data_IF_118693634501
#
_entry.id   IF_118693634501
#
_cell.length_a   1.000
_cell.length_b   1.000
_cell.length_c   1.000
_cell.angle_alpha   90.00
_cell.angle_beta   90.00
_cell.angle_gamma   90.00
#
_symmetry.space_group_name_H-M   'P 1'
#
loop_
_entity.id
_entity.type
_entity.pdbx_description
1 polymer ?
#
# COMPACT_ATOMS: atom_id res chain seq x y z
N UNK A 1 -3.91 0.47 21.96
CA UNK A 1 -4.69 -0.02 23.02
C UNK A 1 -4.83 -1.11 22.53
N UNK A 2 -4.46 -2.00 23.68
CA UNK A 2 -4.09 -3.74 23.04
C UNK A 2 -5.98 -4.27 23.30
N UNK A 3 -6.03 -5.21 22.37
CA UNK A 3 -7.56 -6.33 22.64
C UNK A 3 -7.10 -7.72 22.83
N UNK A 4 -7.50 -8.38 23.70
CA UNK A 4 -6.60 -9.64 23.63
C UNK A 4 -7.34 -10.63 24.79
N UNK A 5 -6.85 -12.23 24.86
CA UNK A 5 -7.97 -13.15 25.65
C UNK A 5 -6.86 -13.62 26.58
N UNK A 6 -6.60 -13.86 27.55
CA UNK A 6 -5.96 -14.55 28.49
C UNK A 6 -6.84 -15.07 29.44
N UNK A 7 -6.37 -16.54 30.05
CA UNK A 7 -7.08 -17.72 31.14
C UNK A 7 -8.76 -17.36 30.89
N UNK A 8 -9.37 -17.15 29.54
CA UNK A 8 -10.63 -17.21 28.81
C UNK A 8 -11.12 -15.83 29.25
N UNK A 9 -10.43 -14.87 30.01
CA UNK A 9 -10.90 -13.83 30.78
C UNK A 9 -10.47 -12.57 29.44
N UNK A 10 -11.16 -11.65 28.65
CA UNK A 10 -11.28 -10.96 27.75
C UNK A 10 -10.67 -9.43 28.30
N UNK A 11 -9.70 -8.53 27.87
CA UNK A 11 -8.90 -7.77 28.47
C UNK A 11 -9.27 -6.85 27.21
N UNK A 12 -9.38 -5.06 27.17
CA UNK A 12 -10.07 -4.67 25.71
C UNK A 12 -10.11 -3.46 26.61
N UNK A 13 -9.16 -2.79 25.53
CA UNK A 13 -8.73 -1.03 26.01
C UNK A 13 -7.65 -1.12 26.49
N UNK A 14 -6.77 -1.91 26.69
CA UNK A 14 -5.81 -1.63 28.04
C UNK A 14 -4.13 -1.78 27.15
N UNK A 15 -3.41 -0.85 27.92
CA UNK A 15 -1.86 -0.19 27.70
C UNK A 15 -1.09 -1.49 28.25
N UNK A 16 -0.05 -1.62 27.47
CA UNK A 16 1.03 -2.40 28.23
C UNK A 16 1.17 -2.68 29.50
N UNK A 17 1.49 -1.58 30.26
CA UNK A 17 2.36 -1.50 31.67
C UNK A 17 0.63 -2.03 32.66
N UNK A 18 -0.48 -1.39 32.29
CA UNK A 18 -1.83 -2.03 32.51
C UNK A 18 -1.95 -3.58 32.79
N UNK A 19 -1.82 -4.15 31.39
CA UNK A 19 -1.79 -5.72 31.60
C UNK A 19 -0.60 -6.79 32.15
N UNK A 20 1.00 -6.15 32.42
CA UNK A 20 2.04 -6.37 33.13
C UNK A 20 1.21 -5.85 34.54
N UNK A 21 1.05 -4.84 35.03
CA UNK A 21 0.84 -4.60 36.18
C UNK A 21 -0.45 -5.52 37.05
N UNK A 22 -1.28 -6.07 36.05
CA UNK A 22 -2.78 -7.15 36.39
C UNK A 22 -2.17 -8.41 36.01
N UNK A 23 -0.45 -8.95 35.68
CA UNK A 23 0.28 -10.04 36.31
C UNK A 23 -0.15 -10.82 35.03
N UNK A 24 -0.61 -10.27 33.70
CA UNK A 24 -0.50 -10.92 32.54
C UNK A 24 1.02 -11.11 32.16
N UNK A 25 1.18 -12.40 31.44
CA UNK A 25 2.45 -12.75 30.92
C UNK A 25 2.95 -11.92 29.87
N UNK A 26 4.39 -11.61 30.46
CA UNK A 26 4.77 -10.60 29.12
C UNK A 26 4.85 -11.05 27.89
N UNK A 27 5.12 -12.55 27.67
CA UNK A 27 5.15 -12.58 26.35
C UNK A 27 3.59 -12.53 25.44
N UNK A 28 2.35 -13.09 26.44
CA UNK A 28 1.23 -12.84 25.89
C UNK A 28 0.79 -11.23 25.58
N UNK A 29 1.31 -10.71 26.33
CA UNK A 29 1.19 -8.94 26.03
C UNK A 29 2.17 -8.41 25.26
N UNK A 30 2.77 -9.35 24.89
CA UNK A 30 3.61 -8.82 23.60
C UNK A 30 3.27 -9.43 22.29
N UNK A 31 3.09 -10.73 21.99
CA UNK A 31 1.93 -11.20 21.33
C UNK A 31 1.13 -10.33 20.86
N UNK A 32 0.00 -9.83 21.98
CA UNK A 32 -0.58 -8.55 21.65
C UNK A 32 -0.27 -7.71 20.93
N UNK A 33 0.89 -6.78 21.44
CA UNK A 33 0.90 -5.94 20.68
C UNK A 33 1.60 -6.10 19.60
N UNK A 34 1.98 -6.93 19.20
CA UNK A 34 2.28 -7.53 17.68
C UNK A 34 1.35 -7.65 16.39
N UNK A 35 0.32 -8.12 17.60
CA UNK A 35 -1.10 -8.80 16.51
C UNK A 35 -1.87 -7.22 16.34
N UNK A 36 -1.51 -6.19 17.70
CA UNK A 36 -2.13 -4.99 17.09
C UNK A 36 -1.22 -4.17 15.82
N UNK A 37 -0.05 -4.20 15.70
CA UNK A 37 1.01 -3.92 15.04
C UNK A 37 0.51 -4.31 14.08
N UNK A 38 0.60 -5.29 13.37
CA UNK A 38 -0.17 -6.18 11.75
C UNK A 38 -1.17 -5.94 11.35
N UNK A 39 -2.28 -4.87 12.40
CA UNK A 39 -3.45 -5.09 11.70
C UNK A 39 -3.21 -3.42 11.23
N UNK A 40 -2.28 -2.34 12.00
CA UNK A 40 -1.70 -1.23 11.49
C UNK A 40 -1.57 -1.06 10.32
N UNK A 41 -0.63 -1.95 10.29
CA UNK A 41 0.28 -2.42 8.96
C UNK A 41 -0.93 -2.56 7.67
N UNK A 42 -1.51 -3.33 7.78
CA UNK A 42 -2.37 -3.63 6.89
C UNK A 42 -3.62 -2.39 7.06
N UNK A 43 -4.02 -1.74 7.84
CA UNK A 43 -5.22 -0.54 7.40
C UNK A 43 -4.20 0.88 6.48
N UNK A 44 -2.98 1.00 7.01
CA UNK A 44 -2.08 2.06 6.46
C UNK A 44 -2.09 1.82 4.95
N UNK A 45 -1.56 0.68 4.77
CA UNK A 45 -1.44 -0.30 3.40
C UNK A 45 -2.53 -0.26 2.58
N UNK A 46 -3.36 -0.93 3.06
CA UNK A 46 -4.99 -0.69 2.41
C UNK A 46 -5.63 0.74 1.95
N UNK A 47 -5.23 1.62 2.90
CA UNK A 47 -5.14 3.53 2.59
C UNK A 47 -4.82 3.72 1.43
N UNK A 48 -3.47 3.02 1.39
CA UNK A 48 -2.76 3.42 0.06
C UNK A 48 -2.85 2.85 -1.46
N UNK A 49 -3.54 1.49 -1.29
CA UNK A 49 -4.33 0.88 -2.49
C UNK A 49 -5.69 1.24 -2.42
N UNK A 50 -6.55 1.94 -1.65
CA UNK A 50 -7.79 2.56 -1.70
C UNK A 50 -7.11 4.10 -2.59
N UNK A 51 -5.85 4.60 -2.29
CA UNK A 51 -5.90 5.68 -2.94
C UNK A 51 -5.49 5.55 -4.27
N UNK A 52 -4.81 4.45 -4.97
CA UNK A 52 -4.34 4.09 -6.25
C UNK A 52 -5.65 3.61 -6.93
N UNK A 53 -6.71 2.61 -6.37
CA UNK A 53 -7.85 1.81 -6.56
C UNK A 53 -9.21 3.01 -7.06
N UNK A 54 -9.26 4.10 -6.78
CA UNK A 54 -10.20 4.99 -6.56
C UNK A 54 -11.14 5.05 -7.88
N UNK A 55 -10.18 5.28 -8.61
CA UNK A 55 -10.92 5.11 -10.36
C UNK A 55 -12.36 4.16 -10.36
N UNK A 56 -13.65 4.40 -10.75
CA UNK A 56 -14.68 3.05 -11.18
C UNK A 56 -13.86 1.97 -11.88
N UNK A 57 -14.53 1.11 -11.73
CA UNK A 57 -14.68 -0.39 -12.40
C UNK A 57 -13.66 -0.26 -13.80
N UNK A 58 -15.22 0.82 -14.52
CA UNK A 58 -15.26 1.36 -15.97
C UNK A 58 -13.63 1.98 -16.33
N UNK A 59 -13.44 2.98 -15.45
CA UNK A 59 -12.02 3.50 -15.66
C UNK A 59 -11.18 2.61 -15.89
N UNK A 60 -11.10 1.11 -14.89
CA UNK A 60 -10.04 0.30 -14.39
C UNK A 60 -9.62 -0.26 -16.03
N UNK A 61 -11.18 -0.48 -16.98
CA UNK A 61 -11.40 -1.33 -17.73
C UNK A 61 -10.39 -0.46 -18.89
N UNK A 62 -10.68 0.59 -19.28
CA UNK A 62 -10.22 1.73 -19.76
C UNK A 62 -8.64 1.81 -19.90
N UNK A 63 -8.70 1.50 -18.88
CA UNK A 63 -7.15 1.94 -18.46
C UNK A 63 -6.23 0.69 -18.84
N UNK A 64 -6.69 -0.75 -18.74
CA UNK A 64 -6.21 -2.04 -19.29
C UNK A 64 -6.37 -2.05 -21.12
N UNK A 65 -7.10 -2.11 -21.51
CA UNK A 65 -7.49 -1.71 -23.10
C UNK A 65 -6.10 -0.57 -23.55
N UNK A 66 -6.00 0.47 -22.83
CA UNK A 66 -4.74 1.77 -23.22
C UNK A 66 -3.33 1.04 -22.69
N UNK A 67 -3.50 0.36 -21.86
CA UNK A 67 -2.00 -0.32 -21.53
C UNK A 67 -1.90 -1.31 -22.61
N UNK A 68 -2.78 -2.10 -23.03
CA UNK A 68 -2.53 -3.32 -23.95
C UNK A 68 -2.28 -2.67 -25.28
N UNK A 69 -2.93 -1.41 -25.90
CA UNK A 69 -2.49 -1.12 -26.43
C UNK A 69 -1.10 -0.13 -26.54
N UNK A 70 -1.04 0.34 -25.73
CA UNK A 70 0.47 0.98 -25.65
C UNK A 70 1.68 -0.45 -25.71
N UNK A 71 1.03 -1.74 -25.41
CA UNK A 71 2.01 -2.49 -25.28
C UNK A 71 2.26 -3.24 -26.61
N UNK A 72 1.54 -3.22 -27.34
CA UNK A 72 1.42 -3.46 -28.36
C UNK A 72 0.30 -3.01 -29.51
N UNK A 73 0.81 -1.45 -29.78
CA UNK A 73 0.14 -0.72 -31.16
C UNK A 73 -0.75 -1.22 -32.14
N UNK A 74 0.41 -2.28 -32.57
CA UNK A 74 0.09 -2.73 -34.05
C UNK A 74 -1.28 -4.21 -33.94
N UNK A 75 -1.37 -4.65 -32.89
CA UNK A 75 -2.78 -5.06 -32.30
C UNK A 75 -4.04 -4.28 -32.64
N UNK A 76 -3.95 -2.83 -32.56
CA UNK A 76 -5.21 -2.26 -32.39
C UNK A 76 -5.82 -2.32 -33.58
N UNK A 77 -7.05 -2.00 -33.74
CA UNK A 77 -7.97 -2.00 -34.97
C UNK A 77 -8.40 -0.44 -34.92
N UNK A 78 -8.51 -0.17 -36.26
CA UNK A 78 -8.29 1.23 -37.09
C UNK A 78 -9.27 2.14 -35.90
N UNK A 79 -10.27 1.56 -35.67
CA UNK A 79 -11.22 2.23 -34.40
C UNK A 79 -10.95 3.04 -33.50
N UNK A 80 -9.97 1.96 -32.52
CA UNK A 80 -9.58 1.97 -31.62
C UNK A 80 -7.92 2.82 -31.98
N UNK A 81 -7.72 2.85 -32.62
CA UNK A 81 -6.59 4.14 -32.85
C UNK A 81 -7.23 5.66 -33.34
N UNK A 82 -7.80 5.50 -33.46
CA UNK A 82 -9.05 6.56 -34.04
C UNK A 82 -9.00 7.31 -32.54
N UNK A 83 -10.10 6.38 -31.28
CA UNK A 83 -10.16 6.82 -30.57
C UNK A 83 -9.08 7.89 -29.70
N UNK A 84 -7.75 6.80 -30.18
CA UNK A 84 -7.10 7.55 -29.24
C UNK A 84 -6.09 8.73 -30.11
N UNK A 85 -6.23 8.65 -31.24
CA UNK A 85 -6.05 9.90 -31.91
C UNK A 85 -6.98 11.26 -31.09
N UNK A 86 -7.89 10.89 -31.21
CA UNK A 86 -9.10 12.16 -30.58
C UNK A 86 -8.69 12.22 -29.09
N UNK A 87 -8.15 11.46 -28.67
CA UNK A 87 -7.99 11.83 -26.94
C UNK A 87 -6.56 12.49 -27.19
N UNK A 88 -5.62 12.21 -28.29
CA UNK A 88 -3.84 12.68 -27.73
C UNK A 88 -4.48 13.76 -28.80
N UNK A 89 -5.29 14.57 -29.65
CA UNK A 89 -5.63 15.85 -30.10
C UNK A 89 -6.04 16.35 -28.91
N UNK A 90 -7.25 15.71 -28.28
CA UNK A 90 -7.27 16.75 -26.99
C UNK A 90 -7.02 17.31 -25.89
N UNK A 91 -5.54 15.99 -25.74
CA UNK A 91 -4.96 16.61 -24.80
C UNK A 91 -3.42 17.67 -25.34
N UNK A 92 -3.47 17.58 -26.57
CA UNK A 92 -2.64 18.44 -27.42
C UNK A 92 -1.51 17.65 -27.61
N UNK A 93 -1.48 16.37 -27.44
CA UNK A 93 -0.36 15.69 -28.01
C UNK A 93 -0.78 14.47 -29.22
N UNK A 94 0.85 14.13 -29.84
CA UNK A 94 -0.12 12.65 -30.50
C UNK A 94 0.10 11.47 -30.11
N UNK A 95 -0.16 10.66 -30.60
CA UNK A 95 -0.61 9.80 -30.55
C UNK A 95 0.54 8.61 -29.93
N UNK A 96 1.81 8.94 -30.62
CA UNK A 96 3.16 8.21 -29.77
C UNK A 96 3.40 8.81 -28.38
N UNK A 97 3.30 9.94 -28.43
CA UNK A 97 3.38 10.93 -26.60
C UNK A 97 2.49 10.62 -25.90
N UNK A 98 1.23 10.24 -26.46
CA UNK A 98 0.16 9.57 -25.84
C UNK A 98 -0.16 7.97 -25.03
N UNK A 99 0.38 7.26 -25.98
CA UNK A 99 0.94 5.89 -25.57
C UNK A 99 1.96 5.85 -24.51
N UNK A 100 2.97 6.94 -25.17
CA UNK A 100 4.26 6.77 -24.05
C UNK A 100 3.61 7.33 -22.65
N UNK A 101 2.87 8.26 -22.61
CA UNK A 101 2.35 8.83 -21.01
C UNK A 101 1.62 7.70 -20.89
N UNK A 102 0.41 6.81 -21.30
CA UNK A 102 -0.15 5.91 -20.46
C UNK A 102 0.94 4.46 -20.26
N UNK A 103 1.69 3.94 -21.01
CA UNK A 103 2.59 2.99 -20.60
C UNK A 103 3.65 3.72 -19.71
N UNK A 104 4.09 5.08 -19.18
CA UNK A 104 4.91 5.84 -18.05
C UNK A 104 4.19 5.14 -16.75
N UNK A 105 2.51 5.84 -16.94
CA UNK A 105 1.32 6.24 -15.55
C UNK A 105 1.36 4.61 -15.22
N UNK A 106 0.85 3.51 -16.50
CA UNK A 106 0.84 2.33 -16.22
C UNK A 106 2.15 1.68 -15.25
N UNK A 107 3.30 1.87 -15.23
CA UNK A 107 4.53 0.97 -15.13
C UNK A 107 4.52 1.76 -13.58
N UNK A 108 4.24 2.90 -13.46
CA UNK A 108 4.39 3.51 -12.20
C UNK A 108 2.71 3.15 -10.94
N UNK A 109 1.85 3.02 -11.90
CA UNK A 109 0.50 2.41 -10.83
C UNK A 109 1.23 1.15 -11.06
N UNK A 110 1.96 -0.05 -11.39
CA UNK A 110 2.33 -1.59 -11.12
C UNK A 110 3.66 -1.44 -9.88
N UNK A 111 5.09 -0.07 -10.41
CA UNK A 111 5.91 -0.37 -9.28
C UNK A 111 5.02 0.07 -8.10
N UNK A 112 4.65 0.97 -7.39
CA UNK A 112 3.59 1.56 -6.57
C UNK A 112 2.43 0.29 -5.75
N UNK A 113 2.00 -0.36 -6.95
CA UNK A 113 1.65 -1.73 -6.05
C UNK A 113 2.41 -2.83 -5.18
N UNK A 114 3.13 -3.20 -6.11
CA UNK A 114 4.06 -4.29 -5.86
C UNK A 114 4.88 -3.44 -4.55
N UNK A 115 5.47 -2.36 -4.59
CA UNK A 115 5.64 -1.80 -3.30
C UNK A 115 5.21 -2.12 -2.49
N UNK A 116 4.00 -1.46 -2.39
CA UNK A 116 2.85 -2.06 -1.30
C UNK A 116 3.21 -3.10 -0.60
N UNK A 117 3.22 -4.04 -1.32
CA UNK A 117 3.20 -5.71 -1.11
C UNK A 117 4.07 -6.26 -0.64
N UNK A 118 5.55 -5.16 -1.08
CA UNK A 118 6.81 -5.56 -0.50
C UNK A 118 6.95 -4.98 0.83
N UNK A 119 6.48 -3.74 1.14
CA UNK A 119 6.33 -2.72 2.27
C UNK A 119 5.17 -3.55 3.84
N UNK A 120 3.93 -4.48 2.93
CA UNK A 120 3.83 -5.16 3.80
C UNK A 120 4.19 -6.43 4.77
N UNK A 121 4.75 -7.41 3.50
CA UNK A 121 5.79 -8.73 4.05
C UNK A 121 7.02 -7.79 5.09
N UNK A 122 7.54 -6.72 4.49
CA UNK A 122 8.87 -6.82 5.35
C UNK A 122 8.57 -5.79 6.94
N UNK A 123 8.10 -5.45 6.54
CA UNK A 123 6.78 -4.65 8.17
C UNK A 123 6.21 -5.85 9.08
N UNK A 124 5.58 -6.84 8.37
CA UNK A 124 5.03 -8.07 9.25
C UNK A 124 6.50 -8.66 9.61
N UNK A 125 7.68 -8.96 8.85
CA UNK A 125 8.55 -9.93 9.19
C UNK A 125 9.80 -9.04 10.31
N UNK A 126 9.97 -8.07 10.11
CA UNK A 126 10.39 -6.62 11.32
C UNK A 126 9.47 -6.77 12.67
N UNK A 127 8.11 -7.05 12.76
CA UNK A 127 7.34 -7.01 13.87
C UNK A 127 7.65 -8.53 13.97
N UNK A 128 7.39 -9.59 13.14
CA UNK A 128 8.09 -10.61 13.88
C UNK A 128 9.20 -11.21 14.34
N UNK A 129 10.17 -10.42 14.17
CA UNK A 129 11.25 -10.41 14.95
C UNK A 129 11.74 -9.69 16.09
N UNK A 130 10.98 -9.16 16.40
CA UNK A 130 11.07 -8.52 17.60
C UNK A 130 10.43 -9.74 18.96
N UNK A 131 11.48 -9.73 20.07
CA UNK A 131 10.95 -11.03 21.14
C UNK A 131 9.44 -10.58 22.12
N UNK A 132 8.57 -11.51 21.55
CA UNK A 132 7.35 -11.07 22.84
C UNK A 132 7.94 -10.66 24.16
N UNK A 133 8.48 -11.05 24.90
CA UNK A 133 9.38 -10.89 26.32
C UNK A 133 10.32 -9.76 26.13
N UNK A 134 10.41 -9.00 25.69
CA UNK A 134 11.77 -7.78 25.07
C UNK A 134 10.32 -6.69 26.60
N UNK A 135 11.56 -5.96 26.88
CA UNK A 135 10.56 -4.88 28.09
C UNK A 135 10.44 -3.91 27.13
N UNK A 136 10.63 -3.58 26.25
CA UNK A 136 10.64 -2.27 25.16
C UNK A 136 10.23 -2.81 24.20
N UNK A 137 9.24 -3.99 23.79
CA UNK A 137 8.31 -4.06 22.85
C UNK A 137 7.70 -3.22 22.10
N UNK A 138 6.77 -2.35 22.95
CA UNK A 138 6.42 -1.52 22.30
C UNK A 138 7.43 -0.18 21.83
N UNK A 139 8.16 -0.55 21.89
CA UNK A 139 9.46 0.71 21.59
C UNK A 139 10.14 0.29 20.14
N UNK A 140 10.43 -1.11 19.87
CA UNK A 140 10.69 -1.39 19.08
C UNK A 140 9.61 -1.75 18.41
N UNK A 141 8.09 -2.53 18.45
CA UNK A 141 7.11 -2.01 17.23
C UNK A 141 6.58 -0.36 17.12
N UNK A 142 7.18 0.38 17.64
CA UNK A 142 6.80 2.05 16.92
C UNK A 142 7.57 2.04 16.00
N UNK A 143 9.14 1.55 16.47
CA UNK A 143 10.03 1.98 15.46
C UNK A 143 10.28 1.64 14.21
N UNK A 144 9.36 -0.05 13.80
CA UNK A 144 9.20 -0.47 12.91
C UNK A 144 8.10 -0.01 11.91
N UNK A 145 7.16 0.56 12.57
CA UNK A 145 5.52 1.00 12.05
C UNK A 145 6.12 2.68 11.67
N UNK A 146 6.91 3.05 11.87
CA UNK A 146 6.91 4.89 11.72
C UNK A 146 8.15 4.38 10.66
N UNK A 147 9.14 3.37 10.50
CA UNK A 147 10.10 3.06 9.17
C UNK A 147 8.69 2.91 7.60
N UNK A 148 8.07 1.92 8.65
CA UNK A 148 7.08 1.48 7.14
C UNK A 148 6.34 2.34 6.87
N UNK A 149 6.03 3.65 7.60
CA UNK A 149 5.07 4.74 7.21
C UNK A 149 5.70 5.85 6.32
N UNK A 150 6.99 5.51 6.73
CA UNK A 150 7.92 6.74 6.23
C UNK A 150 8.25 6.08 4.74
N UNK A 151 8.50 5.10 4.48
CA UNK A 151 9.69 4.56 3.50
C UNK A 151 7.48 4.62 2.11
N UNK A 152 6.80 3.69 2.80
CA UNK A 152 5.39 4.08 1.98
C UNK A 152 4.95 5.39 1.63
N UNK A 153 4.98 6.61 2.66
CA UNK A 153 4.67 7.79 1.64
C UNK A 153 5.40 8.26 1.13
N UNK A 154 7.13 8.12 1.21
CA UNK A 154 7.67 8.75 0.34
C UNK A 154 7.49 7.95 -1.51
N UNK A 155 7.19 6.74 -1.39
CA UNK A 155 7.27 6.34 -2.30
C UNK A 155 5.64 5.93 -3.20
N UNK A 156 5.23 6.27 -2.44
CA UNK A 156 3.89 6.69 -2.76
C UNK A 156 3.81 8.56 -3.35
N UNK A 157 4.58 9.12 -2.60
CA UNK A 157 4.64 10.63 -3.41
C UNK A 157 5.06 10.70 -5.43
N UNK A 158 6.21 9.59 -5.14
CA UNK A 158 6.87 9.57 -5.82
C UNK A 158 6.31 8.97 -7.13
N UNK A 159 5.20 8.11 -6.88
CA UNK A 159 4.35 7.29 -7.42
C UNK A 159 3.20 8.28 -8.40
N UNK A 160 2.64 8.82 -7.14
CA UNK A 160 1.49 9.93 -7.56
C UNK A 160 2.57 11.57 -8.28
N UNK A 161 3.73 11.31 -8.21
CA UNK A 161 4.24 12.38 -9.11
C UNK A 161 4.08 11.86 -10.44
N UNK A 162 4.83 10.79 -10.98
CA UNK A 162 4.60 9.91 -11.79
C UNK A 162 3.20 10.13 -12.43
N UNK A 163 2.37 9.87 -11.66
CA UNK A 163 0.83 9.08 -12.37
C UNK A 163 0.53 10.57 -12.86
N UNK A 164 0.28 11.67 -11.89
CA UNK A 164 -0.26 13.20 -12.14
C UNK A 164 0.72 13.90 -13.27
N UNK A 165 1.75 13.31 -14.13
CA UNK A 165 2.55 13.86 -14.95
C UNK A 165 3.50 15.09 -14.37
N UNK A 166 4.46 14.14 -13.30
CA UNK A 166 5.49 15.04 -13.00
C UNK A 166 6.30 15.36 -14.31
N UNK A 167 6.54 17.12 -14.00
CA UNK A 167 6.89 17.47 -14.95
C UNK A 167 8.25 16.68 -15.57
#
# INVERSE_FOLDING_TARGET
>A
MLDFTYNGRRYAGWTFNDAIAAGVPAAVVGAAVKATARALVGDLLDGYRAALSSRSAGKLAEYRVKESLAADPASANTEELALLDREATARGLDRTALLALISAKTTAYRQAALLIGALEAEANAAIAAVSDEASDVETQINTVLNAAETTAATAFAEALTLINGGS
#
